data_IF_035043736410
#
_entry.id   IF_035043736410
#
_cell.length_a   1.000
_cell.length_b   1.000
_cell.length_c   1.000
_cell.angle_alpha   90.00
_cell.angle_beta   90.00
_cell.angle_gamma   90.00
#
_symmetry.space_group_name_H-M   'P 1'
#
loop_
_entity.id
_entity.type
_entity.pdbx_description
1 polymer ?
#
# COMPACT_ATOMS: atom_id res chain seq x y z
N UNK A 1 -5.06 12.87 -34.35
CA UNK A 1 -5.04 12.01 -33.82
C UNK A 1 -3.96 10.61 -34.18
N UNK A 2 -3.76 10.06 -34.48
CA UNK A 2 -2.75 8.93 -34.90
C UNK A 2 -2.69 7.57 -34.29
N UNK A 3 -3.60 6.59 -35.29
CA UNK A 3 -3.06 5.11 -35.01
C UNK A 3 -1.82 4.72 -35.42
N UNK A 4 -1.70 3.72 -34.82
CA UNK A 4 -0.50 2.49 -34.60
C UNK A 4 -0.92 1.20 -34.68
N UNK A 5 -0.29 0.33 -34.74
CA UNK A 5 -0.29 -0.81 -34.55
C UNK A 5 1.46 -1.05 -33.52
N UNK A 6 1.14 -1.52 -32.61
CA UNK A 6 2.12 -1.57 -31.04
C UNK A 6 1.91 -3.22 -30.35
N UNK A 7 3.28 -3.69 -30.26
CA UNK A 7 3.68 -4.92 -29.30
C UNK A 7 4.08 -4.49 -28.05
N UNK A 8 3.02 -4.71 -27.18
CA UNK A 8 3.19 -4.87 -25.92
C UNK A 8 4.35 -5.27 -25.32
N UNK A 9 5.44 -4.94 -24.53
CA UNK A 9 6.62 -5.55 -24.39
C UNK A 9 6.37 -6.29 -22.66
N UNK A 10 5.85 -4.79 -21.85
CA UNK A 10 6.05 -5.22 -20.58
C UNK A 10 4.73 -4.16 -19.69
N UNK A 11 4.07 -4.01 -18.47
CA UNK A 11 3.09 -3.63 -17.98
C UNK A 11 4.04 -2.57 -16.78
N UNK A 12 3.80 -1.47 -16.77
CA UNK A 12 4.45 -0.49 -15.36
C UNK A 12 3.75 -0.54 -15.02
N UNK A 13 4.30 0.17 -13.64
CA UNK A 13 3.39 0.13 -12.18
C UNK A 13 2.48 1.50 -12.56
N UNK A 14 0.92 0.88 -11.91
CA UNK A 14 0.10 1.91 -12.64
C UNK A 14 -0.46 0.88 -13.70
N UNK A 15 -0.35 -0.17 -13.99
CA UNK A 15 -1.20 -0.86 -14.86
C UNK A 15 -1.33 -0.35 -16.56
N UNK A 16 -0.63 0.65 -16.70
CA UNK A 16 -0.50 0.51 -18.34
C UNK A 16 0.62 -0.28 -19.18
N UNK A 17 0.30 -1.42 -20.30
CA UNK A 17 1.33 -1.61 -20.99
C UNK A 17 2.10 -0.57 -21.89
N UNK A 18 3.30 -1.47 -21.82
CA UNK A 18 4.55 -0.58 -22.30
C UNK A 18 4.79 -1.42 -23.81
N UNK A 19 4.68 -0.09 -24.69
CA UNK A 19 5.24 -0.49 -25.72
C UNK A 19 6.43 0.02 -26.70
N UNK A 20 7.22 0.31 -27.61
CA UNK A 20 8.20 0.83 -28.62
C UNK A 20 7.57 1.48 -29.45
N UNK A 21 7.94 2.42 -30.08
CA UNK A 21 7.70 2.91 -31.26
C UNK A 21 8.66 3.92 -31.59
N UNK A 22 9.82 3.54 -32.94
CA UNK A 22 10.70 4.75 -33.11
C UNK A 22 11.61 4.91 -31.54
N UNK A 23 11.96 4.35 -31.02
CA UNK A 23 12.87 3.98 -29.64
C UNK A 23 12.08 4.98 -28.45
N UNK A 24 10.70 5.57 -28.69
CA UNK A 24 9.96 5.84 -27.72
C UNK A 24 9.08 5.02 -26.89
N UNK A 25 9.10 4.73 -25.40
CA UNK A 25 7.99 4.18 -24.45
C UNK A 25 6.48 5.21 -24.88
N UNK A 26 5.40 4.04 -25.26
CA UNK A 26 4.41 4.29 -25.52
C UNK A 26 3.62 3.83 -24.61
N UNK A 27 2.64 4.27 -23.79
CA UNK A 27 2.01 3.82 -22.43
C UNK A 27 0.20 3.51 -23.23
N UNK A 28 0.21 2.53 -22.92
CA UNK A 28 -1.31 1.81 -23.56
C UNK A 28 -2.50 1.14 -22.38
N UNK A 29 -3.29 1.65 -21.69
CA UNK A 29 -4.03 0.99 -20.63
C UNK A 29 -4.43 0.04 -20.87
N UNK A 30 -4.96 -0.82 -19.92
CA UNK A 30 -5.75 -2.46 -20.42
C UNK A 30 -5.11 -3.47 -21.13
N UNK A 31 -4.14 -3.23 -21.62
CA UNK A 31 -2.76 -4.21 -22.75
C UNK A 31 -2.34 -4.91 -21.56
N UNK A 32 -1.83 -6.50 -22.06
CA UNK A 32 -1.33 -7.40 -21.57
C UNK A 32 0.40 -7.61 -22.13
N UNK A 33 1.21 -7.66 -21.54
CA UNK A 33 2.61 -7.98 -22.51
C UNK A 33 1.87 -9.11 -23.94
N UNK A 34 3.54 -9.15 -24.57
CA UNK A 34 2.84 -10.43 -25.66
C UNK A 34 1.27 -10.26 -26.43
N UNK A 35 0.78 -8.64 -26.40
CA UNK A 35 -0.35 -8.72 -27.35
C UNK A 35 -0.11 -7.80 -28.59
N UNK A 36 -0.60 -8.18 -29.53
CA UNK A 36 -0.54 -7.10 -30.46
C UNK A 36 -1.61 -5.91 -30.39
N UNK A 37 -1.77 -4.71 -30.30
CA UNK A 37 -2.56 -3.94 -30.38
C UNK A 37 -3.01 -2.59 -31.07
N UNK A 38 -3.88 -2.57 -31.37
CA UNK A 38 -3.95 -1.04 -32.10
C UNK A 38 -4.17 -0.11 -31.25
N UNK A 39 -3.69 0.51 -31.00
CA UNK A 39 -3.71 1.82 -30.55
C UNK A 39 -3.90 3.56 -30.68
N UNK A 40 -4.65 4.61 -30.49
CA UNK A 40 -4.53 5.88 -30.85
C UNK A 40 -3.47 6.90 -29.69
N UNK A 41 -2.80 7.44 -30.36
CA UNK A 41 -1.71 8.25 -29.56
C UNK A 41 -2.73 9.55 -29.13
N UNK A 42 -3.20 9.36 -28.03
CA UNK A 42 -4.05 10.98 -27.25
C UNK A 42 -2.81 11.97 -26.92
N UNK A 43 -1.71 11.67 -26.35
CA UNK A 43 -0.54 12.73 -25.70
C UNK A 43 0.70 12.19 -26.01
N UNK A 44 1.57 13.36 -27.06
CA UNK A 44 3.02 12.71 -27.21
C UNK A 44 3.99 14.21 -26.30
N UNK A 45 4.79 13.42 -25.61
CA UNK A 45 5.57 13.95 -24.78
C UNK A 45 6.84 14.11 -25.60
N UNK A 46 8.19 14.62 -25.04
CA UNK A 46 9.79 14.17 -25.53
C UNK A 46 10.05 12.57 -25.65
N UNK A 47 9.59 12.34 -24.20
CA UNK A 47 10.52 10.94 -23.81
C UNK A 47 9.52 9.74 -24.10
N UNK A 48 7.99 9.74 -23.81
CA UNK A 48 7.02 9.05 -24.18
C UNK A 48 6.01 9.65 -25.05
N UNK A 49 5.08 8.22 -25.15
CA UNK A 49 3.77 8.97 -26.10
C UNK A 49 2.66 8.28 -24.63
N UNK A 50 1.43 8.55 -24.50
CA UNK A 50 0.37 7.93 -24.02
C UNK A 50 -0.67 7.77 -25.18
N UNK A 51 -1.67 6.53 -24.99
CA UNK A 51 -2.35 6.30 -26.03
C UNK A 51 -3.28 5.30 -25.82
N UNK A 52 -4.14 5.48 -26.76
CA UNK A 52 -5.78 4.73 -26.04
C UNK A 52 -6.10 3.11 -26.87
N UNK A 53 -6.28 2.32 -25.93
CA UNK A 53 -6.64 0.86 -26.85
C UNK A 53 -7.83 0.75 -27.95
N UNK A 54 -7.70 0.37 -28.80
CA UNK A 54 -8.64 0.82 -30.09
C UNK A 54 -9.23 -0.51 -30.09
N UNK A 55 -7.86 -1.27 -30.19
CA UNK A 55 -8.28 -2.90 -30.29
C UNK A 55 -7.45 -4.22 -30.37
N UNK A 56 -7.74 -5.39 -30.04
CA UNK A 56 -6.47 -6.29 -29.56
C UNK A 56 -6.49 -7.12 -30.62
N UNK A 57 -5.40 -6.63 -31.29
CA UNK A 57 -5.16 -7.98 -32.79
C UNK A 57 -4.85 -9.23 -32.63
N UNK A 58 -4.38 -9.20 -31.21
CA UNK A 58 -3.43 -10.31 -30.60
C UNK A 58 -3.36 -10.62 -29.42
N UNK A 59 -4.48 -11.67 -29.09
CA UNK A 59 -4.41 -11.45 -27.50
C UNK A 59 -3.51 -12.19 -26.65
N UNK A 60 -2.83 -11.78 -25.66
CA UNK A 60 -2.13 -12.69 -24.61
C UNK A 60 -3.21 -14.31 -23.90
N UNK A 61 -2.00 -15.30 -23.57
CA UNK A 61 -3.40 -16.22 -23.24
C UNK A 61 -3.73 -15.86 -22.06
N UNK A 62 -3.45 -14.83 -21.10
CA UNK A 62 -3.55 -14.42 -19.92
C UNK A 62 -4.81 -13.19 -19.77
N UNK A 63 -5.49 -12.90 -21.01
CA UNK A 63 -6.84 -12.21 -21.38
C UNK A 63 -8.00 -13.00 -20.69
N UNK A 64 -8.41 -12.75 -19.84
CA UNK A 64 -9.66 -12.68 -19.82
C UNK A 64 -10.96 -11.98 -20.00
N UNK A 65 -12.11 -12.43 -19.90
CA UNK A 65 -13.34 -10.99 -20.03
C UNK A 65 -13.37 -10.62 -18.40
N UNK A 66 -13.67 -9.27 -18.43
CA UNK A 66 -13.83 -8.68 -16.98
C UNK A 66 -15.05 -8.87 -16.62
N UNK A 67 -15.28 -9.11 -14.96
CA UNK A 67 -16.58 -9.17 -15.20
C UNK A 67 -17.23 -8.40 -14.56
N UNK A 68 -16.84 -6.83 -13.83
CA UNK A 68 -17.50 -5.68 -14.27
C UNK A 68 -17.61 -5.09 -15.56
N UNK A 69 -19.14 -4.28 -15.56
CA UNK A 69 -19.70 -3.56 -16.96
C UNK A 69 -18.85 -2.46 -16.81
N UNK A 70 -18.31 -1.71 -15.77
CA UNK A 70 -17.81 -0.26 -15.82
C UNK A 70 -16.20 -0.60 -16.22
N UNK A 71 -15.85 -1.68 -16.51
CA UNK A 71 -14.22 -1.85 -16.33
C UNK A 71 -13.43 -1.19 -17.99
N UNK A 72 -12.66 -0.49 -17.78
CA UNK A 72 -11.95 0.30 -19.32
C UNK A 72 -12.63 1.53 -19.21
N UNK A 73 -13.78 2.14 -18.09
CA UNK A 73 -14.21 3.63 -18.07
C UNK A 73 -14.06 4.00 -16.60
N UNK A 74 -14.12 3.08 -15.68
CA UNK A 74 -13.96 3.32 -14.25
C UNK A 74 -12.59 3.33 -14.02
N UNK A 75 -12.26 4.48 -13.23
CA UNK A 75 -11.04 4.18 -13.11
C UNK A 75 -10.01 3.51 -11.70
N UNK A 76 -11.61 2.77 -11.15
CA UNK A 76 -10.92 2.33 -9.54
C UNK A 76 -10.26 0.70 -9.97
N UNK A 77 -10.12 -0.14 -11.22
CA UNK A 77 -9.58 -1.17 -11.75
C UNK A 77 -8.48 -1.00 -12.55
N UNK A 78 -7.42 -1.73 -12.95
CA UNK A 78 -6.29 -1.76 -13.77
C UNK A 78 -6.60 -3.12 -14.22
N UNK A 79 -6.75 -3.88 -13.60
CA UNK A 79 -6.06 -5.64 -14.62
C UNK A 79 -7.28 -6.48 -14.41
N UNK A 80 -8.34 -6.48 -14.20
CA UNK A 80 -10.02 -7.43 -14.69
C UNK A 80 -9.67 -8.02 -15.81
N UNK A 81 -8.99 -7.59 -16.29
CA UNK A 81 -8.47 -7.90 -17.64
C UNK A 81 -7.46 -9.20 -18.17
N UNK A 82 -7.04 -9.11 -16.81
CA UNK A 82 -6.14 -10.05 -16.79
C UNK A 82 -6.03 -11.54 -15.61
N UNK A 83 -5.57 -12.62 -16.31
CA UNK A 83 -5.60 -13.97 -15.26
C UNK A 83 -4.86 -13.21 -14.03
N UNK A 84 -5.65 -13.74 -12.77
CA UNK A 84 -5.32 -13.63 -11.21
C UNK A 84 -3.66 -13.73 -11.06
N UNK A 85 -2.97 -15.08 -11.41
CA UNK A 85 -1.71 -15.78 -11.55
C UNK A 85 -1.56 -14.52 -11.88
N UNK A 86 -1.45 -14.09 -12.93
CA UNK A 86 -0.92 -13.60 -14.12
C UNK A 86 -1.16 -12.09 -13.24
N UNK A 87 -1.91 -11.18 -12.86
CA UNK A 87 -1.52 -10.02 -11.85
C UNK A 87 -0.97 -10.14 -11.33
N UNK A 88 -0.54 -11.31 -9.99
CA UNK A 88 0.53 -11.64 -9.21
C UNK A 88 2.15 -11.82 -9.86
N UNK A 89 2.06 -12.30 -10.56
CA UNK A 89 3.36 -12.84 -11.20
C UNK A 89 3.67 -11.15 -11.89
N UNK A 90 2.74 -10.14 -12.49
CA UNK A 90 3.05 -8.98 -13.22
C UNK A 90 3.66 -8.28 -11.27
N UNK A 91 2.62 -8.15 -10.61
CA UNK A 91 2.86 -7.38 -9.29
C UNK A 91 4.28 -7.73 -8.87
N UNK A 92 4.64 -8.53 -8.43
CA UNK A 92 6.29 -9.36 -8.15
C UNK A 92 7.12 -8.73 -9.20
N UNK A 93 6.88 -8.55 -9.79
CA UNK A 93 8.26 -8.23 -11.27
C UNK A 93 7.88 -6.62 -11.13
N UNK A 94 6.69 -5.97 -11.13
CA UNK A 94 7.13 -4.52 -10.95
C UNK A 94 7.98 -3.87 -9.51
N UNK A 95 7.60 -4.44 -7.93
CA UNK A 95 8.37 -4.63 -7.20
C UNK A 95 9.71 -4.83 -7.27
N UNK A 96 9.90 -6.18 -8.01
CA UNK A 96 11.35 -6.26 -8.25
C UNK A 96 12.11 -5.50 -8.65
N UNK A 97 11.50 -4.69 -10.09
CA UNK A 97 11.91 -4.02 -11.05
C UNK A 97 12.26 -2.17 -10.15
N UNK A 98 11.46 -2.09 -9.99
CA UNK A 98 11.70 -0.52 -8.20
C UNK A 98 12.56 -0.73 -7.73
N UNK A 99 12.61 -1.97 -6.63
CA UNK A 99 13.98 -2.25 -5.86
C UNK A 99 15.39 -2.07 -6.74
N UNK A 100 15.56 -2.85 -7.86
CA UNK A 100 16.91 -2.50 -8.68
C UNK A 100 17.12 -1.11 -9.41
N UNK A 101 15.91 -0.71 -10.45
CA UNK A 101 15.87 0.29 -10.75
C UNK A 101 15.99 1.72 -9.64
N UNK A 102 15.00 1.64 -9.36
CA UNK A 102 15.23 2.95 -8.44
C UNK A 102 16.05 2.80 -7.05
N UNK A 103 15.33 1.70 -6.55
CA UNK A 103 16.36 1.32 -5.30
C UNK A 103 18.38 1.05 -5.57
N UNK A 104 18.61 0.93 -6.39
CA UNK A 104 19.95 0.07 -7.06
C UNK A 104 20.08 -1.28 -5.94
N UNK A 105 18.79 -1.94 -5.39
CA UNK A 105 19.24 -3.01 -4.70
C UNK A 105 19.25 -4.05 -5.48
N UNK A 106 20.59 -4.93 -5.24
CA UNK A 106 20.77 -6.25 -6.06
C UNK A 106 20.60 -7.36 -4.90
N UNK A 107 19.83 -8.06 -5.17
CA UNK A 107 20.06 -9.75 -4.81
C UNK A 107 18.96 -9.43 -3.23
N UNK A 108 18.08 -8.95 -3.42
CA UNK A 108 17.48 -8.45 -2.31
C UNK A 108 16.33 -9.71 -1.93
N UNK A 109 16.39 -10.66 -1.10
CA UNK A 109 15.69 -11.88 -0.96
C UNK A 109 13.87 -11.57 -0.80
N UNK A 110 14.01 -11.72 -2.05
CA UNK A 110 11.96 -11.73 -1.97
C UNK A 110 11.87 -12.61 -2.07
N UNK A 111 10.46 -12.94 -1.39
CA UNK A 111 9.66 -13.80 -1.05
C UNK A 111 8.43 -13.72 -2.02
N UNK A 112 7.79 -15.23 -2.29
CA UNK A 112 6.45 -15.14 -3.10
C UNK A 112 5.36 -14.26 -2.53
N UNK A 113 4.93 -13.77 -3.27
CA UNK A 113 3.19 -12.45 -3.22
C UNK A 113 2.65 -13.53 -2.78
N UNK A 114 1.86 -13.52 -1.25
CA UNK A 114 0.87 -13.95 -0.61
C UNK A 114 -0.73 -12.87 -1.49
N UNK A 115 -1.16 -14.27 -1.92
CA UNK A 115 -2.42 -13.92 -2.69
C UNK A 115 -3.48 -13.61 -1.65
N UNK A 116 -4.39 -12.92 -2.63
CA UNK A 116 -5.97 -12.40 -1.55
C UNK A 116 -6.75 -13.95 -1.87
N UNK A 117 -7.21 -14.46 -0.98
CA UNK A 117 -8.52 -15.66 -0.78
C UNK A 117 -9.63 -15.14 -1.97
N UNK A 118 -10.10 -14.01 -1.89
CA UNK A 118 -10.62 -13.64 -2.70
C UNK A 118 -10.48 -12.47 -3.96
N UNK A 119 -10.76 -13.05 -5.20
CA UNK A 119 -10.52 -11.53 -6.13
C UNK A 119 -11.09 -10.24 -6.52
N UNK A 120 -12.59 -10.88 -6.45
CA UNK A 120 -13.94 -9.94 -6.12
C UNK A 120 -14.40 -10.38 -4.63
N UNK A 121 -15.24 -8.78 -4.17
CA UNK A 121 -16.24 -8.79 -2.94
C UNK A 121 -15.18 -9.04 -1.86
N UNK A 122 -13.58 -8.75 -1.66
CA UNK A 122 -13.28 -8.32 -0.96
C UNK A 122 -13.07 -7.47 -0.39
N UNK A 123 -13.95 -5.70 -0.96
CA UNK A 123 -13.28 -4.57 -0.67
C UNK A 123 -14.58 -4.07 0.65
N UNK A 124 -13.47 -3.86 1.97
CA UNK A 124 -15.13 -3.72 3.03
C UNK A 124 -15.14 -1.85 3.01
N UNK A 125 -14.92 -1.53 1.98
CA UNK A 125 -15.09 0.17 2.02
C UNK A 125 -14.65 0.60 0.46
N UNK A 126 -15.81 1.51 0.11
CA UNK A 126 -15.38 2.29 -1.14
C UNK A 126 -15.69 4.15 -0.71
N UNK A 127 -15.51 4.65 -1.51
CA UNK A 127 -15.78 6.60 -1.19
C UNK A 127 -16.31 6.30 -2.79
N UNK A 128 -17.55 6.48 -3.04
CA UNK A 128 -18.61 7.19 -3.84
C UNK A 128 -18.66 8.95 -4.40
N UNK A 129 -18.38 9.44 -5.26
CA UNK A 129 -18.97 10.74 -5.76
C UNK A 129 -20.57 10.90 -5.78
N UNK A 130 -20.74 12.00 -5.64
CA UNK A 130 -22.58 12.48 -6.42
C UNK A 130 -22.37 13.97 -7.13
N UNK A 131 -22.77 13.92 -8.37
CA UNK A 131 -22.94 15.07 -8.59
C UNK A 131 -23.85 15.23 -9.72
N UNK A 132 -24.49 16.01 -9.98
CA UNK A 132 -25.26 16.07 -10.71
C UNK A 132 -26.62 15.15 -10.72
N UNK A 133 -26.97 14.24 -9.64
CA UNK A 133 -27.85 13.26 -9.63
C UNK A 133 -27.55 12.02 -10.26
N UNK A 134 -25.62 12.03 -10.85
CA UNK A 134 -25.16 10.83 -10.99
C UNK A 134 -24.49 10.50 -9.69
N UNK A 135 -24.71 9.02 -9.27
CA UNK A 135 -23.61 8.24 -8.09
C UNK A 135 -22.12 7.33 -8.45
N UNK A 136 -21.34 7.39 -8.49
CA UNK A 136 -20.46 6.32 -8.30
C UNK A 136 -19.01 6.75 -8.55
N UNK A 137 -17.86 6.46 -9.33
CA UNK A 137 -16.49 6.89 -9.38
C UNK A 137 -16.07 7.28 -10.81
N UNK A 138 -14.86 8.13 -10.66
CA UNK A 138 -14.51 9.41 -11.72
C UNK A 138 -13.90 8.00 -12.72
N UNK A 139 -13.92 8.75 -14.18
CA UNK A 139 -13.17 8.19 -15.09
C UNK A 139 -11.83 7.70 -15.14
N UNK A 140 -11.14 6.80 -15.74
CA UNK A 140 -9.58 6.84 -15.68
C UNK A 140 -9.50 8.52 -16.21
N UNK A 141 -8.33 8.90 -16.09
CA UNK A 141 -7.73 10.64 -16.14
C UNK A 141 -8.64 11.81 -16.35
N UNK A 142 -9.85 11.63 -15.85
CA UNK A 142 -10.61 12.63 -16.19
C UNK A 142 -11.90 12.65 -14.49
N UNK A 143 -12.31 13.96 -14.71
CA UNK A 143 -13.37 14.40 -12.95
C UNK A 143 -14.58 13.80 -13.76
N UNK A 144 -14.64 13.26 -14.80
CA UNK A 144 -16.33 12.80 -15.08
C UNK A 144 -16.84 11.96 -14.37
N UNK A 145 -17.72 11.37 -13.72
CA UNK A 145 -18.41 11.14 -12.85
C UNK A 145 -19.01 9.57 -13.92
N UNK A 146 -18.75 8.45 -13.82
CA UNK A 146 -19.70 7.35 -14.24
C UNK A 146 -21.38 6.59 -13.21
N UNK A 147 -21.72 6.77 -13.59
CA UNK A 147 -23.36 6.29 -13.04
C UNK A 147 -22.83 4.81 -12.75
N UNK A 148 -22.40 4.35 -11.38
CA UNK A 148 -22.69 2.74 -10.61
C UNK A 148 -23.49 2.21 -10.04
N UNK A 149 -23.85 1.68 -10.03
CA UNK A 149 -24.88 0.65 -9.79
C UNK A 149 -24.60 -0.20 -8.94
N UNK A 150 -23.20 -1.09 -8.92
CA UNK A 150 -22.87 -2.14 -8.53
C UNK A 150 -21.05 -2.51 -8.32
N UNK A 151 -20.44 -2.69 -7.43
CA UNK A 151 -19.41 -2.61 -8.08
C UNK A 151 -18.30 -4.23 -7.32
N UNK A 152 -18.21 -4.90 -8.22
CA UNK A 152 -18.18 -6.49 -8.30
C UNK A 152 -16.25 -6.57 -7.08
N UNK A 153 -15.82 -5.70 -7.18
CA UNK A 153 -14.72 -5.92 -6.43
C UNK A 153 -14.94 -5.50 -4.45
N UNK A 154 -16.58 -5.28 -4.65
CA UNK A 154 -17.18 -4.39 -3.12
C UNK A 154 -17.93 -5.39 -2.67
N UNK A 155 -17.94 -5.63 -1.53
CA UNK A 155 -18.34 -6.24 -0.64
C UNK A 155 -20.29 -6.51 -0.72
N UNK A 156 -20.78 -7.86 -0.70
CA UNK A 156 -22.16 -7.46 -0.89
C UNK A 156 -22.98 -5.92 0.16
N UNK A 157 -22.54 -5.91 1.23
CA UNK A 157 -23.01 -4.95 2.01
C UNK A 157 -22.27 -3.73 1.70
N UNK A 158 -21.40 -3.59 1.48
CA UNK A 158 -21.15 -2.33 0.89
C UNK A 158 -21.81 -1.48 -0.40
N UNK A 159 -22.01 -3.00 -1.52
CA UNK A 159 -23.13 -2.74 -2.36
C UNK A 159 -24.51 -2.03 -2.07
N UNK A 160 -24.70 -3.20 -1.08
CA UNK A 160 -26.24 -2.61 -0.27
C UNK A 160 -26.18 -1.23 0.43
N UNK A 161 -25.41 -1.15 0.58
CA UNK A 161 -24.73 0.72 1.11
C UNK A 161 -25.30 1.63 -0.07
N UNK A 162 -24.46 1.49 -1.52
CA UNK A 162 -24.71 1.95 -2.15
C UNK A 162 -26.02 1.95 -2.79
N UNK A 163 -26.46 0.60 -3.01
CA UNK A 163 -28.27 1.11 -3.47
C UNK A 163 -29.07 2.06 -2.24
N UNK A 164 -29.04 1.86 -1.34
CA UNK A 164 -29.69 2.51 -0.35
C UNK A 164 -29.46 3.94 -0.69
N UNK A 165 -28.25 4.52 -0.76
CA UNK A 165 -27.72 5.59 -1.32
C UNK A 165 -28.36 6.19 -2.50
N UNK A 166 -28.34 5.16 -3.62
CA UNK A 166 -29.36 5.71 -4.94
C UNK A 166 -30.72 5.58 -4.85
N UNK A 167 -31.49 5.26 -3.23
CA UNK A 167 -32.98 5.54 -3.72
C UNK A 167 -33.18 6.62 -3.07
N UNK A 168 -32.31 7.20 -2.37
CA UNK A 168 -32.83 8.34 -1.51
C UNK A 168 -33.38 9.73 -2.74
N UNK A 169 -34.39 10.25 -2.43
CA UNK A 169 -35.17 11.32 -3.51
C UNK A 169 -33.89 12.48 -3.85
N UNK A 170 -33.33 12.54 -2.93
CA UNK A 170 -32.30 14.24 -2.88
C UNK A 170 -30.73 13.64 -2.25
N UNK A 171 -29.54 13.17 -2.60
CA UNK A 171 -28.23 13.12 -2.44
C UNK A 171 -27.67 14.63 -2.88
N UNK A 172 -27.25 15.16 -1.91
CA UNK A 172 -26.43 16.00 -2.24
C UNK A 172 -24.58 16.15 -2.50
N UNK A 173 -24.25 16.68 -3.32
CA UNK A 173 -23.55 17.14 -4.28
C UNK A 173 -22.20 16.88 -2.91
N UNK A 174 -21.21 15.48 -3.37
CA UNK A 174 -20.06 15.65 -2.38
C UNK A 174 -19.57 13.81 -3.19
N UNK A 175 -18.84 13.57 -1.63
CA UNK A 175 -18.34 12.25 -1.69
C UNK A 175 -18.87 11.46 -0.06
N UNK A 176 -19.43 10.37 -0.72
CA UNK A 176 -19.76 9.17 0.32
C UNK A 176 -18.93 8.23 0.53
N UNK A 177 -18.31 7.84 1.72
CA UNK A 177 -17.80 6.74 2.18
C UNK A 177 -18.78 5.36 2.74
N UNK A 178 -19.32 4.02 1.68
CA UNK A 178 -19.92 3.59 2.27
C UNK A 178 -18.94 2.12 2.98
N UNK A 179 -19.12 1.79 3.66
CA UNK A 179 -18.41 0.71 4.89
C UNK A 179 -19.27 -0.42 4.77
N UNK A 180 -18.39 -2.05 5.13
CA UNK A 180 -19.75 -2.93 5.47
C UNK A 180 -20.06 -2.85 7.04
N UNK A 181 -19.09 -2.77 7.70
CA UNK A 181 -19.45 -2.66 9.11
C UNK A 181 -19.71 -0.95 10.00
N UNK A 182 -20.24 -0.73 10.84
CA UNK A 182 -20.48 0.58 11.63
C UNK A 182 -19.48 1.24 12.51
N UNK A 183 -17.79 0.43 11.54
CA UNK A 183 -16.88 1.11 12.13
C UNK A 183 -16.52 2.79 12.25
N UNK A 184 -16.24 2.99 14.31
CA UNK A 184 -15.60 4.42 13.93
C UNK A 184 -15.18 4.76 11.99
N UNK A 185 -15.41 6.07 12.23
CA UNK A 185 -14.04 6.80 10.82
C UNK A 185 -13.08 6.73 11.21
N UNK A 186 -12.02 5.49 11.37
CA UNK A 186 -10.58 5.25 11.60
C UNK A 186 -10.20 4.56 10.52
N UNK A 187 -8.60 4.77 9.77
CA UNK A 187 -8.68 4.02 8.59
C UNK A 187 -8.48 2.74 9.25
N UNK A 188 -8.53 1.84 8.57
CA UNK A 188 -8.97 0.13 8.40
C UNK A 188 -8.22 -0.78 6.69
N UNK A 189 -7.89 -1.24 6.69
CA UNK A 189 -7.45 -1.60 5.65
C UNK A 189 -8.73 -2.49 5.17
N UNK A 190 -8.41 -2.47 3.39
CA UNK A 190 -9.85 -2.79 2.73
C UNK A 190 -10.02 -4.18 2.53
N UNK A 191 -9.23 -5.12 2.48
CA UNK A 191 -9.25 -6.43 2.57
C UNK A 191 -9.12 -7.20 3.97
N UNK A 192 -10.12 -7.62 4.99
CA UNK A 192 -9.81 -7.84 5.89
C UNK A 192 -9.04 -9.23 5.89
N UNK A 193 -9.38 -10.09 4.83
CA UNK A 193 -8.48 -11.23 4.69
C UNK A 193 -6.68 -11.36 4.80
N UNK A 194 -6.49 -9.80 3.73
CA UNK A 194 -5.11 -9.79 3.58
C UNK A 194 -4.80 -9.24 4.47
N UNK A 195 -5.47 -8.24 5.35
CA UNK A 195 -5.19 -7.57 6.30
C UNK A 195 -5.03 -8.82 7.63
N UNK A 196 -5.37 -9.60 7.57
CA UNK A 196 -5.23 -10.68 8.77
C UNK A 196 -3.59 -11.14 8.52
N UNK A 197 -3.62 -11.73 7.07
CA UNK A 197 -2.83 -12.50 6.70
C UNK A 197 -1.04 -11.32 6.77
N UNK A 198 -1.28 -10.13 6.85
CA UNK A 198 -0.42 -9.30 7.01
C UNK A 198 -0.42 -9.10 8.54
N UNK A 199 -1.36 -9.64 9.46
CA UNK A 199 -0.90 -8.97 10.86
C UNK A 199 -0.32 -10.10 11.23
N UNK A 200 -0.17 -11.21 11.18
CA UNK A 200 -0.02 -12.91 10.76
C UNK A 200 1.64 -13.05 10.55
N UNK A 201 1.84 -11.97 9.47
CA UNK A 201 3.47 -12.32 9.08
C UNK A 201 4.14 -11.09 10.03
N UNK A 202 3.28 -10.07 10.51
CA UNK A 202 4.60 -9.08 11.26
C UNK A 202 4.67 -9.87 12.59
N UNK A 203 3.24 -10.51 13.20
CA UNK A 203 3.53 -11.05 14.04
C UNK A 203 5.09 -12.10 14.42
N UNK A 204 5.15 -13.17 12.84
CA UNK A 204 5.71 -13.62 12.80
C UNK A 204 7.33 -13.39 12.80
N UNK A 205 7.34 -11.86 12.24
CA UNK A 205 8.71 -11.61 11.98
C UNK A 205 9.13 -10.67 13.48
N UNK A 206 8.63 -10.72 14.38
CA UNK A 206 8.59 -10.07 15.91
C UNK A 206 9.07 -11.19 16.62
N UNK A 207 10.26 -11.38 17.29
CA UNK A 207 10.69 -11.96 18.26
C UNK A 207 9.86 -12.20 19.45
N UNK A 208 9.23 -13.06 20.67
CA UNK A 208 8.49 -12.58 21.75
C UNK A 208 9.99 -11.96 23.22
N UNK A 209 9.24 -11.84 23.89
CA UNK A 209 10.31 -10.44 25.30
C UNK A 209 11.21 -9.46 24.16
N UNK A 210 10.27 -8.58 23.86
CA UNK A 210 10.96 -7.39 23.05
C UNK A 210 10.75 -6.41 24.52
N UNK A 211 11.74 -5.53 24.33
CA UNK A 211 11.21 -4.52 25.38
C UNK A 211 10.34 -3.35 24.75
N UNK A 212 10.81 -2.62 24.09
CA UNK A 212 10.40 -1.58 23.22
C UNK A 212 9.86 -2.01 21.64
N UNK A 213 8.53 -1.55 21.38
CA UNK A 213 7.96 -1.54 20.16
C UNK A 213 7.25 0.27 19.91
N UNK A 214 8.17 0.83 18.95
CA UNK A 214 7.66 1.85 18.42
C UNK A 214 6.67 1.64 17.23
N UNK A 215 5.47 2.16 16.93
CA UNK A 215 5.03 2.08 15.94
C UNK A 215 4.20 3.27 15.10
N UNK A 216 4.62 3.48 14.22
CA UNK A 216 4.85 5.16 13.53
C UNK A 216 3.94 4.33 12.42
N UNK A 217 3.38 6.08 12.12
CA UNK A 217 1.82 6.06 11.37
C UNK A 217 0.91 4.71 11.82
N UNK A 218 0.55 5.21 13.17
CA UNK A 218 -0.28 3.49 13.67
C UNK A 218 -1.70 3.43 13.44
N UNK A 219 -1.99 4.83 13.21
CA UNK A 219 -3.54 5.03 13.42
C UNK A 219 -4.48 4.58 14.47
N UNK A 220 -5.16 3.42 14.36
CA UNK A 220 -5.91 3.05 15.88
C UNK A 220 -5.20 2.07 16.16
N UNK A 221 -4.24 1.99 15.97
CA UNK A 221 -2.89 0.98 16.88
C UNK A 221 -3.16 -0.67 15.84
N UNK A 222 -3.01 -0.65 14.77
CA UNK A 222 -3.41 -1.91 13.68
C UNK A 222 -2.44 -2.90 14.21
N UNK A 223 -1.38 -2.61 14.09
CA UNK A 223 -0.09 -3.66 14.28
C UNK A 223 0.38 -3.63 15.78
N UNK A 224 0.40 -2.37 16.17
CA UNK A 224 0.68 -2.31 17.60
C UNK A 224 -0.14 -2.77 18.64
N UNK A 225 -1.44 -3.17 18.49
CA UNK A 225 -2.63 -4.48 19.35
C UNK A 225 -1.92 -5.46 18.86
N UNK A 226 -1.96 -6.20 17.83
CA UNK A 226 -1.83 -7.53 17.50
C UNK A 226 -0.38 -8.10 17.72
N UNK A 227 0.50 -6.95 18.37
CA UNK A 227 2.17 -7.51 18.50
C UNK A 227 2.18 -7.45 20.37
N UNK A 228 1.59 -6.13 20.99
CA UNK A 228 1.98 -5.50 22.23
C UNK A 228 2.30 -6.80 23.58
N UNK A 229 1.40 -7.85 23.11
CA UNK A 229 2.24 -8.92 24.49
C UNK A 229 3.23 -9.32 24.18
N UNK A 230 4.04 -9.33 22.67
CA UNK A 230 5.66 -9.33 23.07
C UNK A 230 6.41 -8.33 23.44
N UNK A 231 6.02 -7.18 23.64
CA UNK A 231 6.81 -6.26 24.71
C UNK A 231 6.29 -6.14 25.65
N UNK A 232 7.29 -5.31 26.17
CA UNK A 232 7.01 -4.41 27.49
C UNK A 232 6.51 -3.13 27.77
N UNK A 233 6.73 -2.42 26.64
CA UNK A 233 6.18 -1.08 26.55
C UNK A 233 5.79 -0.98 24.66
N UNK A 234 5.05 -0.29 24.82
CA UNK A 234 4.45 0.20 23.43
C UNK A 234 4.20 1.63 23.04
N UNK A 235 4.73 2.32 21.95
CA UNK A 235 4.70 3.47 21.95
C UNK A 235 3.87 3.66 20.47
N UNK A 236 2.35 4.24 19.86
CA UNK A 236 2.55 4.25 18.94
C UNK A 236 2.21 5.86 18.67
N UNK A 237 2.52 6.52 17.29
CA UNK A 237 2.73 7.53 16.95
C UNK A 237 1.50 7.81 15.54
N UNK A 238 0.77 8.65 15.86
CA UNK A 238 -0.12 9.32 14.40
C UNK A 238 -0.53 10.86 14.71
N UNK A 239 -0.33 11.64 13.80
CA UNK A 239 -0.94 12.26 13.51
C UNK A 239 -2.59 12.73 13.40
N UNK A 240 -3.77 11.92 13.57
CA UNK A 240 -4.62 11.66 13.35
C UNK A 240 -4.91 11.30 14.82
N UNK A 241 -5.83 12.73 15.18
CA UNK A 241 -6.06 12.75 16.54
C UNK A 241 -7.27 11.82 16.81
N UNK A 242 -7.91 11.29 15.80
CA UNK A 242 -9.50 10.97 16.46
C UNK A 242 -8.76 9.11 15.77
N UNK A 243 -7.66 8.89 15.29
CA UNK A 243 -7.20 7.51 15.32
C UNK A 243 -6.72 7.27 16.55
N UNK A 244 -5.56 8.25 16.97
CA UNK A 244 -5.75 7.66 18.38
C UNK A 244 -6.30 8.11 19.31
N UNK A 245 -7.08 8.50 19.22
CA UNK A 245 -8.30 8.29 20.46
C UNK A 245 -8.79 6.87 20.38
N UNK A 246 -9.39 6.52 19.24
CA UNK A 246 -9.17 5.05 19.01
C UNK A 246 -8.77 4.23 20.11
N UNK A 247 -7.29 4.31 19.36
CA UNK A 247 -6.18 2.99 19.89
C UNK A 247 -6.10 3.45 21.62
N UNK A 248 -6.30 4.66 22.20
CA UNK A 248 -6.42 4.94 23.42
C UNK A 248 -7.31 4.31 24.05
N UNK A 249 -9.10 4.05 23.39
CA UNK A 249 -9.60 3.91 24.49
C UNK A 249 -9.68 2.07 24.33
N UNK A 250 -8.99 1.51 23.86
CA UNK A 250 -8.65 0.05 24.02
C UNK A 250 -7.37 -0.25 24.62
N UNK A 251 -6.50 0.62 24.76
CA UNK A 251 -4.55 0.38 25.73
C UNK A 251 -4.96 -0.10 26.70
N UNK A 252 -3.81 -1.21 26.39
CA UNK A 252 -3.36 -1.82 27.93
C UNK A 252 -2.23 -0.91 28.54
N UNK A 253 -1.98 -0.98 30.15
CA UNK A 253 -0.77 -0.42 30.29
C UNK A 253 -0.10 -0.34 29.80
N UNK A 254 0.34 -1.26 29.27
CA UNK A 254 1.54 -1.08 28.28
C UNK A 254 1.84 0.20 27.31
N UNK A 255 0.43 0.28 26.56
CA UNK A 255 0.61 1.23 25.24
C UNK A 255 0.44 2.40 25.97
N UNK A 256 1.25 3.49 24.85
CA UNK A 256 1.19 4.84 25.24
C UNK A 256 0.83 5.32 23.72
N UNK A 257 0.06 6.05 23.08
CA UNK A 257 -0.50 6.49 21.44
C UNK A 257 -0.60 8.09 22.11
N UNK A 258 0.71 8.63 20.64
CA UNK A 258 0.73 9.79 20.82
C UNK A 258 -0.24 10.71 19.38
N UNK A 259 -0.59 11.94 19.92
CA UNK A 259 -1.13 12.47 18.57
C UNK A 259 0.05 13.83 18.25
N UNK A 260 0.66 13.71 17.03
CA UNK A 260 1.70 13.90 16.61
C UNK A 260 2.44 13.90 15.37
N UNK A 261 3.39 14.63 15.16
CA UNK A 261 4.17 14.45 13.33
C UNK A 261 4.86 13.82 13.93
N UNK A 262 4.97 12.13 12.95
CA UNK A 262 5.91 11.45 13.43
C UNK A 262 7.46 11.87 12.99
N UNK A 263 7.58 12.60 12.69
CA UNK A 263 9.40 13.13 12.41
C UNK A 263 9.94 13.98 13.82
N UNK A 264 8.67 14.44 13.93
CA UNK A 264 8.71 15.32 15.52
C UNK A 264 9.13 14.23 16.90
N UNK A 265 8.20 13.09 16.59
CA UNK A 265 7.53 12.48 18.02
C UNK A 265 8.89 11.18 17.89
N UNK A 266 9.05 11.24 16.59
CA UNK A 266 10.06 10.10 16.67
C UNK A 266 11.37 10.88 17.53
N UNK A 267 12.14 12.05 16.92
CA UNK A 267 12.82 12.70 17.84
C UNK A 267 12.64 12.69 18.98
N UNK A 268 12.07 13.00 19.63
CA UNK A 268 11.43 13.48 20.87
C UNK A 268 11.94 12.13 22.05
N UNK A 269 11.25 10.89 21.30
CA UNK A 269 11.32 9.52 21.72
C UNK A 269 12.97 8.92 21.80
N UNK A 270 14.04 9.64 20.46
CA UNK A 270 15.13 9.34 20.56
C UNK A 270 16.38 9.77 21.86
N UNK A 271 15.55 11.36 21.78
CA UNK A 271 16.13 12.08 22.79
C UNK A 271 16.04 11.93 24.24
N UNK A 272 14.66 11.46 24.41
CA UNK A 272 14.50 10.74 26.05
C UNK A 272 15.32 9.50 25.98
N UNK A 273 15.56 8.68 25.08
CA UNK A 273 16.13 7.18 25.42
C UNK A 273 17.60 7.01 25.36
N UNK A 274 17.97 8.03 24.41
CA UNK A 274 19.44 8.42 23.98
C UNK A 274 20.52 8.85 25.34
N UNK A 275 19.55 9.70 26.06
CA UNK A 275 19.95 11.02 27.03
C UNK A 275 19.77 10.64 28.53
N UNK A 276 19.03 9.42 28.62
CA UNK A 276 18.84 8.52 30.02
C UNK A 276 20.37 8.20 30.45
N UNK A 277 20.71 8.41 32.25
CA UNK A 277 21.83 8.37 32.56
C UNK A 277 21.67 6.94 32.51
N UNK A 278 22.78 6.13 32.55
CA UNK A 278 22.83 4.24 32.57
C UNK A 278 22.37 4.63 34.07
N UNK A 279 21.46 3.63 34.31
CA UNK A 279 20.78 2.60 35.67
C UNK A 279 21.79 1.54 35.85
N UNK A 280 23.07 1.73 36.62
CA UNK A 280 23.00 0.37 36.71
C UNK A 280 23.87 -1.01 36.16
N UNK A 281 25.44 -0.64 36.27
CA UNK A 281 26.09 -1.80 35.66
C UNK A 281 25.58 -2.79 36.75
N UNK A 282 24.76 -3.73 35.48
CA UNK A 282 24.57 -5.28 35.80
C UNK A 282 26.06 -5.66 36.00
N UNK A 283 26.67 -5.87 36.66
CA UNK A 283 27.64 -6.69 37.22
C UNK A 283 28.33 -8.28 36.45
N UNK A 284 26.89 -8.66 36.22
CA UNK A 284 26.90 -10.22 36.34
C UNK A 284 27.49 -10.40 34.17
N UNK A 285 27.30 -9.62 33.44
CA UNK A 285 27.23 -10.03 31.79
C UNK A 285 28.01 -8.53 31.14
N UNK A 286 28.13 -7.09 31.90
CA UNK A 286 29.25 -6.89 31.13
C UNK A 286 29.00 -5.88 30.22
N UNK A 287 27.29 -6.08 29.56
CA UNK A 287 26.84 -5.49 28.16
C UNK A 287 25.76 -4.28 29.11
N UNK A 288 26.77 -3.17 28.28
CA UNK A 288 25.56 -2.07 28.40
C UNK A 288 24.58 -2.60 27.30
N UNK A 289 23.04 -2.24 28.37
CA UNK A 289 22.03 -2.02 27.78
C UNK A 289 21.25 -0.75 27.11
N UNK A 290 21.81 -1.09 25.46
CA UNK A 290 21.54 -0.08 24.57
C UNK A 290 20.05 0.20 24.92
N UNK A 291 19.40 1.61 24.91
CA UNK A 291 18.24 2.19 25.73
C UNK A 291 17.42 2.51 23.96
N UNK A 292 18.16 1.79 22.53
CA UNK A 292 17.52 2.02 21.78
C UNK A 292 16.07 0.64 21.58
N UNK A 293 15.00 1.56 20.91
CA UNK A 293 14.17 0.67 20.76
C UNK A 293 14.43 -0.81 19.96
N UNK A 294 13.87 -2.07 20.43
CA UNK A 294 14.39 -3.33 19.99
C UNK A 294 13.40 -3.54 18.40
N UNK A 295 12.62 -2.86 18.45
CA UNK A 295 11.34 -3.07 17.22
C UNK A 295 10.98 -1.94 17.07
N UNK A 296 11.12 -0.98 15.33
CA UNK A 296 10.30 0.03 14.74
C UNK A 296 9.43 -0.29 14.20
N UNK A 297 8.47 -0.36 13.95
CA UNK A 297 7.69 -0.45 12.43
C UNK A 297 6.65 0.76 12.19
N UNK A 298 6.39 0.63 10.50
CA UNK A 298 6.39 2.09 9.71
C UNK A 298 5.04 1.93 8.96
N UNK A 299 4.64 2.22 8.47
CA UNK A 299 3.36 2.45 7.43
C UNK A 299 2.70 3.36 7.42
N UNK A 300 3.85 4.32 6.52
CA UNK A 300 3.62 5.09 6.47
C UNK A 300 2.59 5.57 4.91
N UNK A 301 2.33 6.65 4.65
CA UNK A 301 1.16 7.12 3.29
C UNK A 301 2.38 6.75 1.76
N UNK A 302 1.40 6.86 1.11
CA UNK A 302 1.95 6.86 -0.95
C UNK A 302 2.89 7.32 -0.86
N UNK A 303 3.68 8.95 -0.18
CA UNK A 303 4.73 9.08 -0.18
C UNK A 303 5.99 8.51 0.20
N UNK A 304 5.83 7.96 0.59
CA UNK A 304 6.83 7.35 1.77
C UNK A 304 7.51 7.81 2.79
N UNK A 305 8.76 8.02 3.24
CA UNK A 305 9.17 8.90 4.26
C UNK A 305 9.99 10.32 4.03
N UNK A 306 9.44 11.04 4.72
CA UNK A 306 10.18 12.26 4.54
C UNK A 306 12.02 11.50 4.99
N UNK A 307 12.82 12.74 4.66
CA UNK A 307 14.44 12.58 5.13
C UNK A 307 14.30 12.76 6.43
N UNK A 308 13.62 13.65 7.22
CA UNK A 308 14.27 13.73 8.50
C UNK A 308 13.33 12.39 9.60
N UNK A 309 12.52 11.75 8.86
CA UNK A 309 11.93 10.60 9.39
C UNK A 309 12.84 9.36 9.03
N UNK A 310 13.40 9.67 7.87
CA UNK A 310 14.64 8.26 7.73
C UNK A 310 16.18 8.66 7.93
N UNK A 311 16.46 9.80 8.86
CA UNK A 311 17.30 10.46 9.76
C UNK A 311 17.19 9.59 11.18
N UNK A 312 15.68 10.25 11.38
CA UNK A 312 15.58 9.68 12.86
C UNK A 312 15.19 8.29 13.24
N UNK A 313 15.37 7.28 12.24
CA UNK A 313 15.24 5.99 11.84
C UNK A 313 16.62 5.49 12.19
N UNK A 314 17.60 5.96 11.57
CA UNK A 314 19.28 5.84 11.75
C UNK A 314 19.68 6.30 12.96
N UNK A 315 19.58 7.49 13.51
CA UNK A 315 19.73 7.50 14.53
C UNK A 315 19.29 6.87 16.22
N UNK A 316 17.92 6.21 15.92
CA UNK A 316 17.27 5.33 16.72
C UNK A 316 18.21 3.77 16.85
N UNK A 317 18.70 3.64 15.81
CA UNK A 317 18.96 2.23 15.18
C UNK A 317 18.52 1.47 15.50
N UNK A 318 16.82 0.86 15.73
CA UNK A 318 16.47 -0.09 16.11
C UNK A 318 17.20 -1.89 16.08
N UNK A 319 16.93 -2.87 16.70
CA UNK A 319 17.56 -3.86 16.00
C UNK A 319 16.96 -4.38 15.47
N UNK A 320 15.28 -4.11 15.16
CA UNK A 320 14.44 -4.40 14.06
C UNK A 320 13.73 -3.19 13.74
N UNK A 321 13.95 -3.36 12.55
CA UNK A 321 12.51 -2.34 11.64
C UNK A 321 11.62 -3.14 10.65
N UNK A 322 10.52 -2.85 10.66
CA UNK A 322 9.74 -3.72 9.95
C UNK A 322 8.93 -2.05 8.94
N UNK A 323 8.99 -2.37 8.01
CA UNK A 323 8.30 -1.14 6.82
C UNK A 323 7.48 -1.85 5.85
N UNK A 324 6.23 -1.28 5.92
CA UNK A 324 5.19 -1.70 5.68
C UNK A 324 5.00 -0.74 4.27
N UNK A 325 4.86 -1.05 3.34
CA UNK A 325 4.13 -0.02 2.18
C UNK A 325 3.21 -0.46 0.83
N UNK A 326 1.98 0.82 0.65
CA UNK A 326 1.63 0.94 -0.86
C UNK A 326 2.25 0.59 -1.75
N UNK A 327 3.79 1.41 -1.68
CA UNK A 327 4.19 2.08 -2.93
C UNK A 327 5.21 1.52 -3.16
N UNK A 328 5.64 0.77 -3.97
CA UNK A 328 7.02 0.34 -4.90
C UNK A 328 7.88 1.27 -5.20
N UNK A 329 7.96 1.98 -5.50
CA UNK A 329 8.60 3.63 -6.14
C UNK A 329 9.30 4.53 -4.73
N UNK A 330 8.16 4.30 -4.11
CA UNK A 330 9.22 5.20 -2.98
C UNK A 330 9.13 4.61 -1.84
N UNK A 331 9.10 3.10 -2.00
CA UNK A 331 9.78 2.27 -1.00
C UNK A 331 11.32 2.34 -1.76
N UNK A 332 11.35 1.96 -2.30
CA UNK A 332 12.60 1.63 -3.25
C UNK A 332 13.64 2.83 -2.72
N UNK A 333 12.74 4.35 -3.50
CA UNK A 333 13.82 5.32 -2.87
C UNK A 333 14.05 5.24 -1.56
N UNK A 334 13.15 5.37 -0.43
CA UNK A 334 13.63 5.27 0.72
C UNK A 334 14.54 3.88 1.15
N UNK A 335 14.21 2.77 0.82
CA UNK A 335 15.28 1.55 1.12
C UNK A 335 16.94 1.88 0.73
N UNK A 336 17.18 2.57 -0.52
CA UNK A 336 18.68 3.02 -0.85
C UNK A 336 19.02 3.51 -0.35
N UNK A 337 18.31 4.50 0.51
CA UNK A 337 18.77 5.18 1.97
C UNK A 337 19.42 4.07 3.18
N UNK A 338 18.39 3.90 3.21
CA UNK A 338 18.08 2.91 4.87
C UNK A 338 19.21 1.89 4.52
N UNK A 339 19.97 0.93 3.31
CA UNK A 339 20.20 0.22 3.07
C UNK A 339 21.92 0.02 3.88
N UNK A 340 22.00 2.12 4.06
CA UNK A 340 23.38 2.43 4.24
C UNK A 340 23.66 1.41 5.98
N UNK A 341 22.60 1.46 6.77
CA UNK A 341 22.39 1.46 8.57
C UNK A 341 21.67 -0.29 8.47
N UNK A 342 20.87 -0.42 7.99
CA UNK A 342 20.19 -1.48 7.64
C UNK A 342 20.10 -2.74 6.95
N UNK A 343 20.29 -4.04 7.09
CA UNK A 343 20.28 -4.95 6.19
C UNK A 343 18.86 -5.40 5.90
N UNK A 344 18.68 -5.98 4.92
CA UNK A 344 17.56 -6.36 4.09
C UNK A 344 16.92 -8.02 4.62
N UNK A 345 16.83 -8.18 5.35
CA UNK A 345 16.05 -9.60 5.70
C UNK A 345 15.59 -10.27 4.92
N UNK A 346 13.89 -9.88 4.49
CA UNK A 346 13.02 -9.80 3.76
C UNK A 346 12.39 -9.23 3.18
N UNK A 347 11.89 -9.38 2.18
CA UNK A 347 10.87 -8.39 1.18
C UNK A 347 9.27 -9.56 0.53
N UNK A 348 8.42 -9.41 1.82
CA UNK A 348 6.83 -10.09 1.12
C UNK A 348 6.03 -9.25 0.48
N UNK A 349 5.65 -9.42 -0.67
CA UNK A 349 4.80 -8.87 -1.01
C UNK A 349 3.59 -9.72 -0.98
N UNK A 350 2.01 -8.68 -0.43
CA UNK A 350 0.72 -9.30 -0.61
C UNK A 350 -0.01 -8.17 -1.57
N UNK A 351 -1.07 -9.11 -1.83
CA UNK A 351 -1.87 -8.65 -3.20
C UNK A 351 -3.32 -8.27 -2.29
N UNK A 352 -2.95 -7.13 -1.37
CA UNK A 352 -4.20 -6.30 -0.83
C UNK A 352 -5.51 -5.85 -1.72
N UNK A 353 -5.00 -5.57 -3.10
CA UNK A 353 -5.91 -4.89 -3.98
C UNK A 353 -6.18 -5.69 -5.21
N UNK A 354 -6.59 -6.82 -5.19
CA UNK A 354 -6.70 -7.88 -6.23
C UNK A 354 -7.38 -6.59 -7.50
N UNK A 355 -7.65 -7.33 -8.47
CA UNK A 355 -7.72 -6.61 -10.06
C UNK A 355 -7.36 -4.84 -10.25
N UNK A 356 -6.67 -4.45 -9.47
CA UNK A 356 -5.91 -3.13 -9.36
C UNK A 356 -4.58 -3.29 -9.61
N UNK A 357 -3.81 -2.05 -9.77
CA UNK A 357 -2.40 -2.02 -10.27
C UNK A 357 -1.61 -1.86 -8.67
N UNK A 358 -2.09 -1.64 -7.58
CA UNK A 358 -1.63 -1.44 -6.38
C UNK A 358 -1.21 -2.84 -5.37
N UNK A 359 -0.50 -3.06 -4.95
CA UNK A 359 0.21 -3.81 -3.78
C UNK A 359 0.74 -3.43 -2.52
N UNK A 360 0.86 -4.39 -1.65
CA UNK A 360 1.10 -3.99 0.10
C UNK A 360 2.22 -5.26 0.03
N UNK A 361 3.26 -4.36 0.70
CA UNK A 361 4.59 -4.70 0.78
C UNK A 361 5.33 -4.79 2.31
N UNK A 362 6.06 -5.84 2.58
CA UNK A 362 6.37 -5.70 4.44
C UNK A 362 8.08 -6.36 3.96
N UNK A 363 8.97 -5.17 4.26
CA UNK A 363 10.39 -5.21 4.31
C UNK A 363 10.59 -5.43 5.83
N UNK A 364 11.31 -6.24 5.68
CA UNK A 364 11.97 -6.96 7.63
C UNK A 364 13.59 -6.37 7.31
N UNK A 365 13.90 -5.46 7.91
CA UNK A 365 15.46 -4.92 8.32
C UNK A 365 15.82 -5.18 9.42
N UNK A 366 17.33 -5.38 9.54
CA UNK A 366 18.01 -5.08 11.39
C UNK A 366 19.62 -4.55 10.71
N UNK A 367 19.38 -4.07 12.27
CA UNK A 367 20.73 -3.06 12.34
C UNK A 367 22.38 -3.91 11.87
#
# INVERSE_FOLDING_TARGET
MRLCDLRIEDIAFGGKGVARQQGKAVFVPYTIECEMVSAEIVREKKQFAEADLVEVKQSSPNRVAPECPYFGRCGGCAYQHIDYEHQLAIKWRQLRGALQRIGKLKDVPMRPIIPSPRQYAYRNRITVHAQDGIIGFFRRDSHRLIDIERCPISREKVNRALAKLREQKHVRDGHYTLRSASEPRVFSQVNDEVAQALRDLIIDLIPPNQELLIDAYCGAGFFAKAVRDKFERVIGIDWDRFAIAAAKANASEKETYIAGDVETELQKVGAVHLNRPERGNDTATGRLRSIAPTTLLIDPPATGLSEGVRKALTDLAPETLIYVSCNPPTLARDLKELQHNFAINSVTPLDMFPQTAEIEVVVHLHA
#
